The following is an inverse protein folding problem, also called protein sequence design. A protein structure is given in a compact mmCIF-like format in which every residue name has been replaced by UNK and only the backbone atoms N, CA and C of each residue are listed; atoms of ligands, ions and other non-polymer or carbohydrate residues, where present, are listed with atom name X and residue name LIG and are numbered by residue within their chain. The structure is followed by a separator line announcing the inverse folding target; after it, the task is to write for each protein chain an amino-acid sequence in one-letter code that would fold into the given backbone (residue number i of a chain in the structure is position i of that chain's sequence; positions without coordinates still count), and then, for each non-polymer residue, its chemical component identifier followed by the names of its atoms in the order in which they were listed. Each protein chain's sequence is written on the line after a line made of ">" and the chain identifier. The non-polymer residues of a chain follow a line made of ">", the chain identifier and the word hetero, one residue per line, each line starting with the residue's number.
data_IF_606528498484
#
_entry.id   IF_606528498484
#
_cell.length_a   1.000
_cell.length_b   1.000
_cell.length_c   1.000
_cell.angle_alpha   90.00
_cell.angle_beta   90.00
_cell.angle_gamma   90.00
#
_symmetry.space_group_name_H-M   'P 1'
#
loop_
_entity.id
_entity.type
_entity.pdbx_description
1 polymer ?
#
# COMPACT_ATOMS: atom_id res chain seq x y z
N UNK A 1 -6.19 10.15 3.83
CA UNK A 1 -6.35 11.12 3.99
C UNK A 1 -7.41 11.32 4.15
N UNK A 2 -7.75 11.69 5.47
CA UNK A 2 -9.32 12.38 6.02
C UNK A 2 -9.35 13.78 6.06
N UNK A 3 -10.51 14.55 5.33
CA UNK A 3 -10.38 15.86 5.00
C UNK A 3 -10.41 16.37 6.32
N UNK A 4 -9.38 17.58 6.23
CA UNK A 4 -9.83 17.84 8.13
C UNK A 4 -11.24 18.50 8.04
N UNK A 5 -11.56 17.95 9.40
CA UNK A 5 -13.04 18.81 9.82
C UNK A 5 -13.05 20.55 9.62
N UNK A 6 -14.25 21.13 8.95
CA UNK A 6 -14.21 22.63 9.40
C UNK A 6 -14.40 23.21 10.31
N UNK A 7 -14.33 22.36 11.35
CA UNK A 7 -14.06 23.25 12.91
C UNK A 7 -12.63 23.42 13.10
N UNK A 8 -11.92 22.35 12.66
CA UNK A 8 -10.42 22.40 12.83
C UNK A 8 -9.82 23.22 11.91
N UNK A 9 -10.25 23.53 10.59
CA UNK A 9 -9.49 25.07 9.86
C UNK A 9 -9.78 26.06 10.94
N UNK A 10 -11.34 26.13 10.91
CA UNK A 10 -11.66 27.48 11.65
C UNK A 10 -10.59 27.53 12.72
N UNK A 11 -10.22 27.06 13.62
CA UNK A 11 -9.54 27.31 14.34
C UNK A 11 -8.16 27.97 14.17
N UNK A 12 -7.57 26.45 13.39
CA UNK A 12 -6.04 27.02 12.47
C UNK A 12 -6.02 28.29 12.21
N UNK A 13 -7.35 28.69 11.41
CA UNK A 13 -7.24 30.06 10.63
C UNK A 13 -6.94 31.32 11.93
N UNK A 14 -8.33 31.23 12.72
CA UNK A 14 -7.79 31.94 14.03
C UNK A 14 -6.56 32.23 14.57
N UNK A 15 -5.86 31.02 14.84
CA UNK A 15 -4.23 31.00 15.37
C UNK A 15 -3.42 31.95 14.21
N UNK A 16 -3.65 31.46 13.16
CA UNK A 16 -3.30 32.19 12.05
C UNK A 16 -3.40 34.06 11.62
N UNK A 17 -4.71 34.07 11.85
CA UNK A 17 -4.85 35.82 12.29
C UNK A 17 -4.45 36.23 13.33
N UNK A 18 -3.86 36.08 14.34
CA UNK A 18 -3.41 36.15 16.08
C UNK A 18 -2.43 37.21 15.67
N UNK A 19 -1.57 37.10 14.48
CA UNK A 19 -0.44 37.78 14.02
C UNK A 19 0.84 37.59 14.48
N UNK A 20 1.65 36.97 13.58
CA UNK A 20 3.14 37.23 13.75
C UNK A 20 3.78 38.23 13.97
N UNK A 21 4.80 38.30 15.40
CA UNK A 21 4.88 39.99 15.54
C UNK A 21 5.43 40.85 14.65
N UNK A 22 5.02 42.34 14.77
CA UNK A 22 4.94 43.71 13.74
C UNK A 22 6.60 44.18 13.64
N UNK A 23 7.64 43.30 13.86
CA UNK A 23 8.74 44.40 13.56
C UNK A 23 9.43 44.28 12.03
N UNK A 24 8.93 43.86 10.89
CA UNK A 24 9.59 43.64 9.63
C UNK A 24 8.16 43.39 9.01
N UNK A 25 8.23 44.91 8.24
CA UNK A 25 7.03 44.44 6.39
C UNK A 25 7.99 43.49 5.86
N UNK A 26 6.66 42.51 5.46
CA UNK A 26 7.42 41.32 4.58
C UNK A 26 7.75 42.16 3.17
N UNK A 27 8.61 41.75 2.14
CA UNK A 27 8.22 42.08 0.98
C UNK A 27 7.39 41.86 0.32
N UNK A 28 6.23 42.27 -0.83
CA UNK A 28 5.02 41.93 -1.22
C UNK A 28 5.11 40.11 -1.82
N UNK A 29 6.25 40.12 -2.04
CA UNK A 29 6.28 38.52 -2.60
C UNK A 29 6.29 37.27 -1.63
N UNK A 30 7.19 38.00 -0.15
CA UNK A 30 6.84 37.46 1.07
C UNK A 30 5.41 37.09 1.22
N UNK A 31 5.02 37.91 1.34
CA UNK A 31 3.31 38.11 1.77
C UNK A 31 2.77 37.06 1.28
N UNK A 32 2.81 37.00 -0.65
CA UNK A 32 1.98 36.17 -1.22
C UNK A 32 2.26 34.57 -0.74
N UNK A 33 3.48 34.42 -0.29
CA UNK A 33 3.48 33.11 0.07
C UNK A 33 3.44 32.93 1.50
N UNK A 34 3.49 33.73 2.28
CA UNK A 34 2.75 33.67 3.21
C UNK A 34 0.75 33.33 3.71
N UNK A 35 0.37 34.20 2.55
CA UNK A 35 -1.22 33.96 2.22
C UNK A 35 -1.22 32.26 1.51
N UNK A 36 -0.59 31.97 0.28
CA UNK A 36 -0.04 30.47 -0.34
C UNK A 36 -0.33 29.20 1.20
N UNK A 37 0.51 29.53 2.04
CA UNK A 37 0.71 28.29 3.26
C UNK A 37 -0.78 28.47 4.30
N UNK A 38 -1.64 29.32 4.35
CA UNK A 38 -3.16 29.31 4.84
C UNK A 38 -3.43 27.99 4.62
N UNK A 39 -3.81 27.20 5.80
CA UNK A 39 -5.11 26.18 5.89
C UNK A 39 -5.91 25.87 4.65
N UNK A 40 -6.99 27.24 3.96
CA UNK A 40 -7.72 26.96 3.19
C UNK A 40 -6.92 26.68 1.91
N UNK A 41 -5.74 26.97 1.44
CA UNK A 41 -5.37 26.77 0.47
C UNK A 41 -5.18 25.44 0.29
N UNK A 42 -5.01 25.06 -1.40
CA UNK A 42 -4.60 23.51 -1.56
C UNK A 42 -3.15 23.21 -1.45
N UNK A 43 -3.21 21.99 -0.87
CA UNK A 43 -1.60 21.73 -0.19
C UNK A 43 -0.60 21.40 -1.22
N UNK A 44 -0.87 20.99 -2.60
CA UNK A 44 0.41 21.76 -3.35
C UNK A 44 0.82 23.14 -3.46
N UNK A 45 -0.01 24.62 -2.90
CA UNK A 45 0.40 25.58 -3.05
C UNK A 45 0.90 25.71 -1.69
N UNK A 46 0.66 25.59 -0.74
CA UNK A 46 1.26 25.20 0.45
C UNK A 46 2.57 24.54 0.65
N UNK A 47 3.01 23.89 -0.03
CA UNK A 47 4.15 22.76 0.13
C UNK A 47 4.69 23.52 -0.86
N UNK A 48 4.42 24.04 -1.85
CA UNK A 48 5.18 25.26 -2.92
C UNK A 48 5.63 26.42 -1.96
N UNK A 49 5.26 27.06 -1.69
CA UNK A 49 5.10 27.88 -0.94
C UNK A 49 6.29 27.69 0.25
N UNK A 50 5.91 26.75 1.10
CA UNK A 50 7.17 26.37 2.37
C UNK A 50 8.18 26.08 1.24
N UNK A 51 8.35 25.65 0.36
CA UNK A 51 9.83 25.55 -0.29
C UNK A 51 10.53 27.03 -0.85
N UNK A 52 9.45 27.73 -1.53
CA UNK A 52 10.17 28.84 -2.02
C UNK A 52 10.71 29.71 -0.68
N UNK A 53 9.68 30.19 0.44
CA UNK A 53 10.28 30.72 1.39
C UNK A 53 11.19 29.29 2.67
N UNK A 54 11.70 28.44 2.20
CA UNK A 54 13.14 28.47 2.39
C UNK A 54 14.73 28.99 1.31
N UNK A 55 14.07 29.12 0.08
CA UNK A 55 14.93 29.81 -0.97
C UNK A 55 14.88 31.61 -0.91
N UNK A 56 14.30 32.02 0.14
CA UNK A 56 14.32 33.28 0.42
C UNK A 56 15.20 34.13 0.60
N UNK A 57 16.31 35.81 0.29
CA UNK A 57 17.69 35.95 0.66
C UNK A 57 17.53 36.74 1.74
N UNK A 58 16.47 36.89 2.47
CA UNK A 58 15.90 37.54 3.94
C UNK A 58 14.75 36.60 4.54
N UNK A 59 15.00 36.37 5.74
CA UNK A 59 14.57 35.74 6.84
C UNK A 59 13.45 37.16 7.57
N UNK A 60 12.16 36.67 8.06
CA UNK A 60 11.87 37.91 9.48
C UNK A 60 11.19 36.98 10.38
N UNK A 61 10.50 37.35 11.16
CA UNK A 61 10.13 36.30 12.56
C UNK A 61 9.00 36.34 12.00
N UNK A 62 7.88 36.63 11.04
CA UNK A 62 7.22 35.99 10.60
C UNK A 62 6.89 34.75 9.13
N UNK A 63 8.02 34.65 8.72
CA UNK A 63 7.90 33.30 8.33
C UNK A 63 8.35 32.34 9.05
N UNK A 64 9.75 32.79 9.51
CA UNK A 64 9.72 31.71 10.56
C UNK A 64 8.77 31.21 12.01
N UNK A 65 7.99 32.16 11.96
CA UNK A 65 6.58 31.72 13.12
C UNK A 65 5.67 30.92 12.11
N UNK A 66 5.78 31.41 10.88
CA UNK A 66 4.64 30.91 9.85
C UNK A 66 5.00 29.18 9.33
N UNK A 67 6.90 29.13 9.38
CA UNK A 67 6.88 27.68 8.84
C UNK A 67 6.93 26.86 10.29
N UNK A 68 7.24 27.39 11.57
CA UNK A 68 7.42 26.75 12.63
C UNK A 68 5.72 25.86 12.50
N UNK A 69 4.41 27.03 12.47
CA UNK A 69 3.17 26.54 12.90
C UNK A 69 2.69 25.62 12.00
N UNK A 70 3.08 25.57 10.26
CA UNK A 70 3.13 24.77 9.38
C UNK A 70 3.78 23.49 9.50
N UNK A 71 5.23 23.42 9.82
CA UNK A 71 5.70 21.92 10.50
C UNK A 71 4.95 21.42 11.37
N UNK A 72 4.12 22.08 12.48
CA UNK A 72 3.54 21.65 13.31
C UNK A 72 2.25 20.96 13.49
N UNK A 73 1.66 21.63 13.05
CA UNK A 73 0.36 21.40 12.70
C UNK A 73 -0.19 21.12 11.28
N UNK A 74 0.28 21.20 10.22
CA UNK A 74 -0.29 21.02 8.78
C UNK A 74 -0.86 19.60 8.68
N UNK A 75 -1.58 19.31 8.16
CA UNK A 75 -2.33 17.74 7.99
C UNK A 75 -1.37 17.33 6.96
N UNK A 76 -1.03 17.77 5.88
CA UNK A 76 0.09 17.36 5.16
C UNK A 76 1.30 16.87 5.47
N UNK A 77 1.96 15.55 5.71
CA UNK A 77 3.15 15.09 6.39
C UNK A 77 4.09 15.50 5.10
N UNK A 78 3.86 16.17 4.21
CA UNK A 78 4.97 16.55 2.62
C UNK A 78 5.30 18.03 3.25
N UNK A 79 3.69 19.05 3.61
CA UNK A 79 3.98 20.49 3.94
C UNK A 79 4.61 20.36 5.17
N UNK A 80 4.53 19.67 6.28
CA UNK A 80 5.22 20.08 7.58
C UNK A 80 6.51 19.71 7.26
N UNK A 81 7.29 18.28 6.38
CA UNK A 81 8.29 18.16 5.58
C UNK A 81 9.23 19.25 5.19
N UNK A 82 8.25 19.91 4.50
CA UNK A 82 8.80 21.06 3.41
C UNK A 82 8.56 22.31 4.17
N UNK A 83 8.34 22.56 5.09
CA UNK A 83 8.60 23.86 6.08
C UNK A 83 9.50 23.55 7.24
N UNK A 84 9.62 22.50 7.70
CA UNK A 84 10.92 21.77 8.29
C UNK A 84 12.34 21.98 7.93
N UNK A 85 12.25 21.84 6.25
CA UNK A 85 13.17 21.38 5.77
C UNK A 85 13.78 23.29 5.52
N UNK A 86 12.59 23.87 5.05
CA UNK A 86 12.74 25.13 4.85
C UNK A 86 13.45 26.31 5.89
N UNK A 87 12.76 25.51 7.36
CA UNK A 87 13.53 25.79 8.53
C UNK A 87 14.99 26.03 8.50
N UNK A 88 15.95 24.81 7.78
CA UNK A 88 16.94 24.26 7.86
C UNK A 88 17.75 25.76 6.55
N UNK A 89 17.28 26.20 6.02
CA UNK A 89 17.86 27.01 4.96
C UNK A 89 18.88 28.10 5.94
N UNK A 90 19.82 28.21 5.30
CA UNK A 90 20.85 29.66 6.06
C UNK A 90 20.28 30.64 6.38
N UNK A 91 19.46 30.92 5.61
CA UNK A 91 18.90 32.51 5.93
C UNK A 91 17.96 32.04 7.05
N UNK A 92 16.98 31.08 7.51
CA UNK A 92 16.68 31.22 8.71
C UNK A 92 17.21 30.62 9.78
N UNK A 93 18.52 29.95 9.94
CA UNK A 93 19.26 29.73 10.82
C UNK A 93 20.35 30.70 10.97
N UNK A 94 20.35 31.50 10.30
CA UNK A 94 21.26 32.72 10.73
C UNK A 94 19.83 33.97 11.35
N UNK A 95 18.98 33.98 11.42
CA UNK A 95 17.79 34.39 11.95
C UNK A 95 17.43 33.62 13.65
N UNK A 96 17.28 32.17 13.60
CA UNK A 96 17.51 31.55 14.57
C UNK A 96 18.54 31.67 15.02
N UNK A 97 19.76 31.75 14.70
CA UNK A 97 21.21 31.81 16.23
C UNK A 97 21.18 33.39 16.54
N UNK A 98 20.32 33.87 16.27
CA UNK A 98 20.28 35.71 17.04
C UNK A 98 19.02 35.47 17.98
N UNK A 99 18.58 34.42 18.01
CA UNK A 99 16.47 34.14 18.60
C UNK A 99 16.55 32.73 19.32
N UNK A 100 17.60 32.76 20.23
CA UNK A 100 17.46 31.25 20.84
C UNK A 100 16.34 30.63 21.35
N UNK A 101 15.79 31.79 21.58
CA UNK A 101 14.44 30.86 22.33
C UNK A 101 12.82 30.81 21.30
N UNK A 102 13.13 30.76 19.83
CA UNK A 102 13.13 30.45 18.77
C UNK A 102 13.69 28.94 18.30
N UNK A 103 14.61 28.17 19.01
CA UNK A 103 15.65 27.66 18.09
C UNK A 103 15.19 26.67 18.69
N UNK A 104 14.99 26.28 19.58
CA UNK A 104 14.69 25.20 20.25
C UNK A 104 13.59 24.82 19.95
N UNK A 105 12.29 25.88 19.55
CA UNK A 105 10.95 25.30 18.82
C UNK A 105 11.06 24.60 17.21
N UNK A 106 11.95 25.60 16.60
CA UNK A 106 12.26 25.34 15.33
C UNK A 106 12.61 23.76 14.97
N UNK A 107 13.96 23.81 16.21
CA UNK A 107 14.04 22.37 16.17
C UNK A 107 13.16 21.16 16.50
N UNK A 108 12.74 21.53 17.46
CA UNK A 108 11.52 20.26 18.25
C UNK A 108 10.25 20.43 17.40
N UNK A 109 10.03 20.72 16.18
CA UNK A 109 8.99 21.23 15.09
C UNK A 109 9.39 20.02 13.98
N UNK A 110 10.95 20.51 13.33
CA UNK A 110 11.47 19.72 12.40
C UNK A 110 11.74 17.97 13.00
N UNK A 111 11.89 17.72 14.62
CA UNK A 111 12.04 16.51 14.65
C UNK A 111 10.43 15.72 14.37
N UNK A 112 9.73 16.87 15.10
CA UNK A 112 8.04 15.87 15.05
C UNK A 112 7.66 15.83 13.41
N UNK A 113 7.99 16.69 12.72
CA UNK A 113 7.60 16.76 11.03
C UNK A 113 8.04 15.31 10.68
N UNK A 114 9.98 14.98 11.11
CA UNK A 114 10.30 14.06 10.44
C UNK A 114 9.85 12.60 11.28
N UNK A 115 9.54 12.58 12.35
CA UNK A 115 9.02 11.53 13.26
C UNK A 115 7.66 10.86 12.81
N UNK A 116 6.53 11.74 12.32
CA UNK A 116 5.32 11.79 12.02
C UNK A 116 5.24 11.44 10.64
N UNK A 117 6.44 11.68 9.50
CA UNK A 117 6.38 11.39 8.81
C UNK A 117 6.78 9.64 8.69
N UNK A 118 8.20 9.31 9.69
CA UNK A 118 8.07 8.15 9.43
C UNK A 118 6.57 7.15 10.14
N UNK A 119 6.49 7.90 10.84
CA UNK A 119 5.52 6.80 11.64
C UNK A 119 4.10 6.75 10.44
N UNK A 120 3.66 8.18 9.72
CA UNK A 120 2.72 7.76 8.70
C UNK A 120 3.54 6.73 7.57
N UNK A 121 4.54 6.93 6.90
CA UNK A 121 4.94 5.72 6.22
C UNK A 121 4.88 4.63 6.69
N UNK A 122 5.26 4.52 8.23
CA UNK A 122 5.19 2.72 8.66
C UNK A 122 3.62 2.70 8.67
N UNK A 123 2.87 3.16 8.71
CA UNK A 123 1.49 2.87 9.05
C UNK A 123 0.89 2.57 7.39
N UNK A 124 1.17 3.08 6.39
CA UNK A 124 1.09 2.80 5.07
C UNK A 124 1.59 1.26 4.79
N UNK A 125 2.67 1.27 4.95
CA UNK A 125 3.28 -0.22 4.67
C UNK A 125 2.67 -1.09 5.19
N UNK A 126 2.25 -1.57 6.38
CA UNK A 126 1.49 -1.97 6.93
C UNK A 126 0.29 -2.08 6.61
N UNK A 127 -0.44 -1.09 6.60
CA UNK A 127 -1.80 -1.07 5.36
C UNK A 127 -1.80 -2.19 4.22
N UNK A 128 -0.78 -1.85 3.25
CA UNK A 128 -0.84 -2.50 2.13
C UNK A 128 -0.47 -3.60 2.16
N UNK A 129 0.52 -4.31 3.19
CA UNK A 129 1.02 -5.58 4.08
C UNK A 129 -0.36 -6.31 4.34
N UNK A 130 -1.11 -5.32 4.82
CA UNK A 130 -2.24 -6.34 5.48
C UNK A 130 -3.53 -6.48 4.07
N UNK A 131 -3.54 -5.99 2.93
CA UNK A 131 -4.19 -5.80 2.17
C UNK A 131 -3.48 -7.25 1.27
N UNK A 132 -1.98 -7.11 0.85
CA UNK A 132 -1.72 -8.11 0.49
C UNK A 132 -2.03 -9.54 0.63
N UNK A 133 -2.02 -9.79 2.12
CA UNK A 133 -2.24 -10.59 3.39
C UNK A 133 -3.92 -11.33 2.65
N UNK A 134 -4.34 -10.60 2.86
CA UNK A 134 -5.90 -10.96 2.93
C UNK A 134 -6.60 -11.00 1.41
N UNK A 135 -5.41 -10.29 0.13
CA UNK A 135 -5.63 -10.95 -1.13
C UNK A 135 -5.34 -12.43 -1.33
N UNK A 136 -3.99 -12.80 -0.73
CA UNK A 136 -3.53 -13.98 -0.72
C UNK A 136 -4.04 -15.13 -0.33
N UNK A 137 -5.13 -14.52 0.88
CA UNK A 137 -5.35 -15.42 1.55
C UNK A 137 -7.11 -15.91 0.88
N UNK A 138 -7.42 -15.19 0.30
CA UNK A 138 -8.87 -15.04 -0.65
C UNK A 138 -8.70 -16.09 -1.81
N UNK A 139 -7.09 -15.77 -2.48
CA UNK A 139 -6.73 -16.47 -3.59
C UNK A 139 -6.58 -18.08 -3.44
N UNK A 140 -6.17 -18.31 -1.85
CA UNK A 140 -6.21 -20.10 -1.99
C UNK A 140 -7.27 -20.68 -1.27
N UNK A 141 -7.97 -19.86 -0.46
CA UNK A 141 -10.14 -19.96 -0.59
C UNK A 141 -10.81 -20.15 -1.32
N UNK A 142 -10.42 -19.02 -2.50
CA UNK A 142 -11.00 -19.49 -4.19
C UNK A 142 -10.40 -20.79 -4.79
N UNK A 143 -9.04 -20.90 -4.59
CA UNK A 143 -8.55 -22.08 -5.15
C UNK A 143 -9.02 -23.21 -4.77
N UNK A 144 -8.85 -23.38 -3.34
CA UNK A 144 -9.71 -24.75 -2.55
C UNK A 144 -11.39 -25.19 -2.98
N UNK A 145 -12.17 -24.14 -3.41
CA UNK A 145 -13.26 -24.09 -3.37
C UNK A 145 -13.47 -24.68 -4.99
N UNK A 146 -12.19 -23.74 -6.18
CA UNK A 146 -12.44 -24.85 -7.45
C UNK A 146 -12.23 -25.74 -7.29
N UNK A 147 -11.04 -26.32 -6.37
CA UNK A 147 -10.91 -28.06 -6.36
C UNK A 147 -11.84 -28.77 -6.02
N UNK A 148 -12.66 -28.43 -4.76
CA UNK A 148 -14.11 -28.78 -4.21
C UNK A 148 -14.98 -29.11 -5.51
N UNK A 149 -14.95 -28.07 -6.08
CA UNK A 149 -15.94 -28.28 -7.31
C UNK A 149 -15.51 -29.16 -8.27
N UNK A 150 -14.40 -29.07 -8.95
CA UNK A 150 -14.20 -29.88 -10.15
C UNK A 150 -14.15 -31.75 -9.24
N UNK A 151 -13.66 -31.89 -8.08
CA UNK A 151 -14.42 -33.09 -7.28
C UNK A 151 -15.79 -33.41 -7.54
N UNK A 152 -16.59 -32.36 -7.37
CA UNK A 152 -18.17 -32.41 -7.38
C UNK A 152 -18.52 -32.83 -8.77
N UNK A 153 -17.84 -32.24 -9.85
CA UNK A 153 -18.50 -32.38 -11.18
C UNK A 153 -17.95 -33.48 -11.67
N UNK A 154 -17.00 -33.98 -11.43
CA UNK A 154 -15.99 -35.25 -12.03
C UNK A 154 -17.42 -36.32 -11.13
N UNK A 155 -17.74 -36.20 -9.73
CA UNK A 155 -18.65 -37.35 -9.69
C UNK A 155 -19.77 -37.16 -9.97
N UNK A 156 -20.34 -35.87 -10.18
CA UNK A 156 -21.50 -35.98 -10.98
C UNK A 156 -21.96 -36.35 -12.40
N UNK A 157 -20.78 -36.23 -13.13
CA UNK A 157 -20.69 -37.10 -14.47
C UNK A 157 -20.34 -38.08 -14.34
N UNK A 158 -19.99 -39.19 -13.58
CA UNK A 158 -20.06 -40.31 -13.31
C UNK A 158 -18.16 -40.62 -13.95
N UNK A 159 -17.23 -39.64 -14.34
CA UNK A 159 -16.11 -40.03 -14.46
C UNK A 159 -15.10 -40.31 -13.72
N UNK A 160 -15.54 -40.92 -12.53
CA UNK A 160 -14.87 -41.25 -11.27
C UNK A 160 -13.80 -40.25 -10.69
N UNK A 161 -14.10 -40.19 -9.70
CA UNK A 161 -13.03 -39.16 -8.26
C UNK A 161 -12.33 -40.36 -8.14
N UNK A 162 -11.16 -40.32 -8.82
CA UNK A 162 -9.90 -40.30 -7.67
C UNK A 162 -9.58 -39.09 -7.03
N UNK A 163 -10.74 -39.45 -6.48
CA UNK A 163 -10.57 -37.88 -5.05
C UNK A 163 -9.67 -38.61 -3.80
N UNK A 164 -8.58 -39.12 -4.10
CA UNK A 164 -7.82 -39.54 -3.24
C UNK A 164 -7.22 -38.21 -2.13
N UNK A 165 -6.90 -39.56 -1.35
CA UNK A 165 -6.67 -38.50 0.31
C UNK A 165 -6.20 -36.99 -0.19
N UNK A 166 -5.45 -36.99 -1.20
CA UNK A 166 -4.17 -36.33 -1.81
C UNK A 166 -4.89 -34.79 -1.78
N UNK A 167 -5.98 -34.57 -1.79
CA UNK A 167 -6.82 -33.65 -2.67
C UNK A 167 -7.48 -33.44 -1.08
N UNK A 168 -8.27 -33.79 -0.48
CA UNK A 168 -8.51 -33.77 1.08
C UNK A 168 -7.30 -33.04 1.96
N UNK A 169 -6.06 -33.28 1.69
CA UNK A 169 -5.27 -33.03 2.53
C UNK A 169 -4.96 -31.26 1.60
N UNK A 170 -4.49 -31.15 0.56
CA UNK A 170 -4.51 -30.20 -0.25
C UNK A 170 -5.39 -28.77 0.11
N UNK A 171 -7.04 -28.91 0.04
CA UNK A 171 -7.48 -28.13 0.40
C UNK A 171 -7.42 -28.02 1.66
N UNK A 172 -7.01 -28.62 2.83
CA UNK A 172 -7.02 -28.18 4.64
C UNK A 172 -5.71 -27.62 4.25
N UNK A 173 -4.54 -27.93 3.58
CA UNK A 173 -3.45 -26.87 3.88
C UNK A 173 -3.66 -25.62 2.68
N UNK A 174 -4.55 -25.80 1.91
CA UNK A 174 -4.78 -23.93 1.52
C UNK A 174 -5.87 -23.44 2.45
N UNK A 175 -6.54 -24.13 2.75
CA UNK A 175 -7.49 -23.22 4.27
C UNK A 175 -6.66 -22.95 5.18
N UNK A 176 -5.92 -24.13 5.85
CA UNK A 176 -4.87 -23.71 6.68
C UNK A 176 -4.14 -22.33 6.97
N UNK A 177 -3.44 -22.14 5.45
CA UNK A 177 -2.71 -21.50 5.10
C UNK A 177 -3.30 -19.95 5.17
N UNK A 178 -4.55 -20.28 4.09
CA UNK A 178 -5.31 -18.68 4.55
C UNK A 178 -5.80 -18.48 5.47
N UNK A 179 -6.35 -19.00 6.60
CA UNK A 179 -6.33 -18.83 7.86
C UNK A 179 -5.47 -18.17 8.81
N UNK A 180 -4.60 -19.00 8.07
CA UNK A 180 -2.87 -18.17 8.83
C UNK A 180 -2.53 -17.04 8.19
N UNK A 181 -2.52 -16.41 6.94
CA UNK A 181 -2.26 -15.20 6.53
C UNK A 181 -3.54 -14.32 6.92
N UNK A 182 -4.79 -14.65 7.29
CA UNK A 182 -5.93 -13.84 7.57
C UNK A 182 -5.68 -13.14 9.15
N UNK A 183 -4.96 -13.83 10.18
CA UNK A 183 -4.37 -13.70 11.38
C UNK A 183 -3.35 -12.89 11.73
N UNK A 184 -2.53 -12.92 10.28
CA UNK A 184 -1.04 -12.31 10.32
C UNK A 184 -0.10 -13.25 11.51
N UNK A 185 -0.53 -14.44 10.83
CA UNK A 185 0.54 -14.93 12.08
C UNK A 185 2.08 -15.34 11.40
N UNK A 186 3.23 -15.08 12.35
CA UNK A 186 4.47 -14.84 12.04
C UNK A 186 4.57 -16.37 11.42
N UNK A 187 5.29 -16.26 10.00
CA UNK A 187 5.70 -17.73 9.27
C UNK A 187 4.44 -17.95 8.14
N UNK A 188 3.32 -17.75 8.03
CA UNK A 188 2.11 -18.17 7.15
C UNK A 188 2.70 -17.40 6.27
N UNK A 189 3.17 -16.69 5.96
CA UNK A 189 3.70 -15.76 4.66
C UNK A 189 4.97 -17.11 3.94
N UNK A 190 5.72 -17.49 4.71
CA UNK A 190 6.94 -18.06 4.31
C UNK A 190 6.35 -19.60 3.84
N UNK A 191 5.31 -19.79 4.74
CA UNK A 191 4.33 -21.09 4.37
C UNK A 191 4.03 -21.22 3.00
N UNK A 192 3.29 -20.22 3.14
CA UNK A 192 2.60 -19.85 1.14
C UNK A 192 3.99 -19.93 0.49
N UNK A 193 4.60 -18.92 0.96
CA UNK A 193 5.70 -18.97 -0.77
C UNK A 193 6.30 -20.15 -0.80
N UNK A 194 6.63 -20.97 0.37
CA UNK A 194 6.92 -22.51 0.00
C UNK A 194 5.69 -23.28 -0.82
N UNK A 195 4.69 -23.37 -0.90
CA UNK A 195 3.88 -24.02 -1.14
C UNK A 195 3.84 -23.71 -2.36
N UNK A 196 3.71 -22.75 -2.84
CA UNK A 196 3.37 -21.55 -3.93
C UNK A 196 4.65 -22.07 -5.28
N UNK A 197 6.20 -22.25 -4.20
CA UNK A 197 7.07 -22.60 -5.12
C UNK A 197 7.30 -24.19 -4.92
N UNK A 198 6.65 -25.06 -4.73
CA UNK A 198 6.58 -26.64 -4.54
C UNK A 198 5.78 -27.00 -5.34
N UNK A 199 4.33 -26.16 -5.80
CA UNK A 199 3.68 -26.03 -6.67
C UNK A 199 3.95 -25.66 -7.91
N UNK A 200 4.50 -25.04 -8.13
CA UNK A 200 4.45 -24.34 -9.42
C UNK A 200 5.98 -25.17 -10.15
N UNK A 201 6.94 -26.41 -9.16
CA UNK A 201 7.95 -27.09 -9.79
C UNK A 201 7.60 -28.49 -9.78
N UNK A 202 7.22 -28.91 -8.72
CA UNK A 202 6.94 -30.28 -8.34
C UNK A 202 5.74 -30.79 -9.45
N UNK A 203 4.63 -30.36 -8.84
CA UNK A 203 3.54 -30.55 -9.33
C UNK A 203 3.09 -30.52 -11.22
N UNK A 204 3.89 -29.80 -11.93
CA UNK A 204 4.12 -29.66 -13.38
C UNK A 204 4.49 -31.22 -13.58
N UNK A 205 5.90 -31.51 -13.08
CA UNK A 205 6.30 -32.56 -13.28
C UNK A 205 5.54 -33.79 -13.15
N UNK A 206 5.36 -34.13 -11.91
CA UNK A 206 3.82 -34.77 -11.62
C UNK A 206 2.81 -35.03 -13.02
N UNK A 207 2.50 -34.06 -12.96
CA UNK A 207 1.50 -34.06 -14.42
C UNK A 207 1.87 -34.81 -15.50
N UNK A 208 2.72 -34.10 -16.30
CA UNK A 208 3.77 -34.85 -17.80
C UNK A 208 4.17 -36.30 -17.33
N UNK A 209 4.44 -36.95 -16.06
CA UNK A 209 4.84 -38.49 -16.28
C UNK A 209 3.12 -39.22 -15.93
N UNK A 210 1.65 -37.98 -15.61
CA UNK A 210 1.02 -38.95 -15.23
C UNK A 210 -0.52 -38.90 -16.21
N UNK A 211 0.26 -37.79 -17.51
CA UNK A 211 -0.87 -37.81 -18.35
C UNK A 211 -0.35 -37.16 -20.02
N UNK A 212 -1.31 -37.40 -20.57
CA UNK A 212 -0.62 -36.83 -22.13
C UNK A 212 -0.85 -35.23 -22.38
N UNK A 213 0.66 -35.05 -23.04
CA UNK A 213 1.05 -33.41 -23.15
C UNK A 213 -0.04 -32.31 -23.03
N UNK A 214 -0.34 -32.14 -23.51
CA UNK A 214 -1.99 -31.36 -24.01
C UNK A 214 -2.18 -30.87 -22.47
N UNK A 215 -3.14 -31.95 -21.68
CA UNK A 215 -3.57 -32.28 -20.72
C UNK A 215 -2.47 -31.78 -19.64
N UNK A 216 -1.67 -32.32 -19.57
CA UNK A 216 -0.15 -32.07 -18.48
C UNK A 216 -0.01 -30.10 -18.62
N UNK A 217 0.04 -29.85 -20.29
CA UNK A 217 0.24 -28.49 -20.56
C UNK A 217 -0.32 -27.46 -19.74
N UNK A 218 -1.76 -28.14 -20.18
CA UNK A 218 -3.15 -26.90 -19.95
C UNK A 218 -3.17 -27.34 -18.16
N UNK A 219 -3.01 -28.12 -17.01
CA UNK A 219 -3.51 -28.22 -15.95
C UNK A 219 -1.91 -27.20 -15.41
N UNK A 220 -0.85 -27.42 -16.12
CA UNK A 220 0.53 -26.81 -15.30
C UNK A 220 0.34 -25.27 -15.74
N UNK A 221 -0.20 -24.71 -16.71
CA UNK A 221 -0.72 -23.00 -16.95
C UNK A 221 -1.09 -22.56 -15.79
N UNK A 222 -2.26 -23.33 -15.57
CA UNK A 222 -3.12 -23.03 -13.76
C UNK A 222 -2.46 -23.02 -12.94
N UNK A 223 -1.97 -24.19 -12.44
CA UNK A 223 -0.85 -23.83 -11.47
C UNK A 223 0.17 -22.83 -11.55
N UNK A 224 0.95 -22.38 -12.42
CA UNK A 224 1.83 -21.54 -12.27
C UNK A 224 0.93 -20.06 -12.44
N UNK A 225 -0.55 -19.56 -12.91
CA UNK A 225 -1.08 -18.69 -12.98
C UNK A 225 -1.58 -18.47 -11.33
N UNK A 226 -1.70 -19.37 -10.74
CA UNK A 226 -2.02 -19.57 -9.16
C UNK A 226 -1.21 -19.22 -8.25
N UNK A 227 0.09 -20.34 -8.48
CA UNK A 227 1.43 -19.86 -7.70
C UNK A 227 2.01 -18.44 -8.10
N UNK A 228 1.83 -17.69 -9.19
CA UNK A 228 2.56 -16.45 -9.51
C UNK A 228 1.48 -15.15 -9.21
N UNK A 229 0.58 -15.69 -8.95
CA UNK A 229 -0.84 -14.62 -8.37
C UNK A 229 -0.18 -14.61 -6.69
N UNK A 230 0.47 -15.65 -6.16
CA UNK A 230 0.56 -15.76 -4.89
C UNK A 230 2.10 -15.21 -4.53
N UNK A 231 3.03 -15.51 -5.41
CA UNK A 231 4.04 -14.70 -5.22
C UNK A 231 4.18 -13.43 -5.48
N UNK A 232 3.48 -12.95 -6.15
CA UNK A 232 3.33 -11.13 -6.57
C UNK A 232 2.63 -10.62 -5.17
N UNK A 233 2.04 -11.29 -4.27
CA UNK A 233 1.53 -10.99 -2.98
C UNK A 233 2.03 -10.68 -2.11
N UNK A 234 2.95 -11.69 -2.03
CA UNK A 234 3.80 -12.23 -1.12
C UNK A 234 5.43 -12.15 -1.11
N UNK A 235 5.43 -11.38 -2.12
CA UNK A 235 7.10 -11.28 -2.29
C UNK A 235 7.11 -9.25 -3.02
N UNK A 236 8.26 -9.37 -2.05
CA UNK A 236 8.39 -7.60 -2.27
C UNK A 236 7.38 -6.72 -1.80
N UNK A 237 7.93 -5.19 -1.84
CA UNK A 237 6.66 -3.84 -1.11
C UNK A 237 5.32 -4.31 -1.89
N UNK A 238 4.78 -3.91 -1.61
CA UNK A 238 3.25 -4.12 -1.68
C UNK A 238 2.28 -3.03 -3.03
N UNK A 239 3.12 -3.04 -3.76
CA UNK A 239 2.93 -1.76 -4.74
C UNK A 239 1.61 -1.99 -5.36
N UNK A 240 0.65 -1.20 -5.57
CA UNK A 240 -0.55 -1.48 -6.02
C UNK A 240 -0.88 -1.78 -7.27
N UNK A 241 0.29 -1.78 -8.40
CA UNK A 241 0.26 -2.27 -9.71
C UNK A 241 0.33 -3.94 -9.42
N UNK A 242 1.25 -4.40 -8.57
CA UNK A 242 1.61 -5.88 -8.12
C UNK A 242 0.35 -6.94 -7.73
N UNK A 243 -0.79 -5.82 -6.98
CA UNK A 243 -1.72 -6.83 -6.40
C UNK A 243 -2.84 -6.59 -7.71
N UNK A 244 -2.98 -5.78 -8.59
CA UNK A 244 -3.86 -5.45 -9.22
C UNK A 244 -3.30 -6.97 -10.34
N UNK A 245 -1.92 -6.88 -10.45
CA UNK A 245 -1.25 -8.09 -12.01
C UNK A 245 -1.63 -9.16 -11.01
N UNK A 246 -1.15 -9.65 -9.96
CA UNK A 246 -1.38 -10.86 -9.34
C UNK A 246 -3.18 -11.32 -9.12
N UNK A 247 -3.88 -10.44 -8.73
CA UNK A 247 -5.35 -10.29 -9.52
C UNK A 247 -5.92 -11.07 -10.79
N UNK A 248 -5.30 -10.11 -11.90
CA UNK A 248 -5.82 -10.29 -12.92
C UNK A 248 -4.77 -11.77 -13.62
N UNK A 249 -3.92 -11.98 -13.14
CA UNK A 249 -2.82 -13.56 -13.77
C UNK A 249 -4.01 -14.26 -12.91
N UNK A 250 -4.28 -14.74 -11.66
CA UNK A 250 -5.32 -15.23 -10.70
C UNK A 250 -6.29 -15.20 -11.74
N UNK A 251 -7.26 -14.12 -12.11
CA UNK A 251 -8.99 -14.46 -12.78
C UNK A 251 -8.64 -15.15 -13.87
N UNK A 252 -7.61 -14.74 -14.82
CA UNK A 252 -7.44 -15.53 -16.30
C UNK A 252 -6.95 -16.97 -16.32
N UNK A 253 -5.95 -16.71 -15.18
CA UNK A 253 -5.21 -18.30 -15.42
C UNK A 253 -6.36 -19.70 -14.76
N UNK A 254 -6.51 -19.25 -13.58
CA UNK A 254 -7.69 -19.88 -12.98
C UNK A 254 -8.88 -20.38 -12.84
N UNK A 255 -9.52 -19.23 -13.08
CA UNK A 255 -10.83 -18.79 -13.31
C UNK A 255 -11.31 -19.38 -14.50
N UNK A 256 -11.30 -17.63 -15.44
CA UNK A 256 -10.85 -18.38 -16.81
C UNK A 256 -10.58 -19.44 -17.50
N UNK A 257 -9.45 -19.80 -17.42
CA UNK A 257 -8.87 -21.44 -17.96
C UNK A 257 -10.04 -22.48 -17.49
N UNK A 258 -10.03 -22.51 -16.09
CA UNK A 258 -11.08 -23.54 -15.69
C UNK A 258 -12.64 -23.76 -15.99
N UNK A 259 -12.87 -22.58 -16.14
CA UNK A 259 -14.08 -22.14 -16.95
C UNK A 259 -14.46 -22.53 -18.03
N UNK A 260 -13.56 -22.44 -19.02
CA UNK A 260 -13.43 -23.11 -20.31
C UNK A 260 -13.26 -24.25 -20.43
N UNK A 261 -12.37 -24.95 -19.57
CA UNK A 261 -11.99 -26.50 -19.54
C UNK A 261 -13.41 -27.09 -19.47
N UNK A 262 -14.14 -26.63 -18.24
CA UNK A 262 -15.48 -27.00 -17.78
C UNK A 262 -16.70 -26.39 -18.59
N UNK A 263 -16.97 -25.95 -19.04
CA UNK A 263 -17.80 -25.61 -20.81
C UNK A 263 -17.49 -26.63 -21.58
N UNK A 264 -16.34 -26.74 -22.21
CA UNK A 264 -16.02 -27.79 -22.87
C UNK A 264 -16.23 -29.38 -22.77
N UNK A 265 -15.99 -29.38 -21.22
CA UNK A 265 -15.96 -30.90 -20.75
C UNK A 265 -17.87 -31.45 -20.55
N UNK A 266 -18.67 -29.82 -20.44
CA UNK A 266 -20.13 -29.85 -20.44
C UNK A 266 -20.36 -30.24 -22.02
N UNK A 267 -20.13 -29.05 -22.78
CA UNK A 267 -20.55 -29.52 -24.14
C UNK A 267 -20.23 -30.78 -24.53
N UNK A 268 -19.20 -31.49 -24.95
CA UNK A 268 -18.80 -32.48 -24.73
C UNK A 268 -19.34 -33.77 -24.46
N UNK A 269 -20.09 -33.87 -22.96
CA UNK A 269 -20.57 -34.79 -22.65
C UNK A 269 -22.48 -34.84 -22.75
N UNK A 270 -22.79 -33.36 -23.59
CA UNK A 270 -24.28 -33.94 -24.34
C UNK A 270 -24.71 -33.78 -25.47
N UNK A 271 -22.91 -34.14 -26.35
CA UNK A 271 -23.22 -35.19 -27.85
C UNK A 271 -23.25 -36.03 -27.60
#
# INVERSE_FOLDING_TARGET
>A
MEKPQAEELEDLEQEWDGGFGEDVVPSPEMETLLDELRPAKLYTSRCRAAKQLGEVTRSNPQVVQALMTVAETDASAEVRAAAAEALRAPVHQEYLRQHPELTERAQAAARQAKERRIAAADETDTGQSRLAYRLAATVLLVGALVTVADVLISWALGLGTAAGFSVIIRIAIDVGLAIGLLQLRKGARTWVLIRAGVGATLWPIVLFLSNDLITAAIMSVMQWGFCGALLLFLTGQSKTWRLVLGMVIFVVFTLGLFGALMLLVLLASAL
#
